data_IF_917872001547
#
_entry.id   IF_917872001547
#
_cell.length_a   1.000
_cell.length_b   1.000
_cell.length_c   1.000
_cell.angle_alpha   90.00
_cell.angle_beta   90.00
_cell.angle_gamma   90.00
#
_symmetry.space_group_name_H-M   'P 1'
#
loop_
_entity.id
_entity.type
_entity.pdbx_description
1 polymer ?
#
# COMPACT_ATOMS: atom_id res chain seq x y z
N UNK A 1 6.65 -5.07 -13.06
CA UNK A 1 8.10 -6.16 -13.18
C UNK A 1 8.56 -6.71 -11.54
N UNK A 2 9.12 -8.06 -11.91
CA UNK A 2 9.42 -8.47 -10.67
C UNK A 2 10.95 -8.90 -10.46
N UNK A 3 11.24 -8.82 -9.07
CA UNK A 3 12.27 -9.51 -8.78
C UNK A 3 12.76 -10.69 -7.89
N UNK A 4 13.50 -10.91 -7.54
CA UNK A 4 13.71 -12.09 -6.83
C UNK A 4 15.47 -12.04 -5.82
N UNK A 5 15.47 -11.78 -4.56
CA UNK A 5 16.70 -11.58 -3.77
C UNK A 5 17.18 -10.02 -4.34
N UNK A 6 16.39 -9.22 -4.78
CA UNK A 6 16.36 -8.08 -5.33
C UNK A 6 17.14 -8.01 -7.07
N UNK A 7 17.40 -8.82 -7.77
CA UNK A 7 17.67 -8.98 -8.96
C UNK A 7 16.51 -9.48 -10.05
N UNK A 8 16.25 -8.63 -11.13
CA UNK A 8 15.56 -9.19 -11.52
C UNK A 8 14.86 -10.14 -12.22
N UNK A 9 13.88 -10.33 -12.22
CA UNK A 9 13.39 -11.97 -12.44
C UNK A 9 13.20 -12.60 -13.74
N UNK A 10 13.96 -13.42 -13.76
CA UNK A 10 14.17 -14.39 -15.06
C UNK A 10 13.34 -15.00 -15.53
N UNK A 11 12.51 -14.52 -16.49
CA UNK A 11 11.26 -15.63 -17.12
C UNK A 11 11.74 -16.65 -17.69
N UNK A 12 11.20 -17.92 -17.26
CA UNK A 12 10.99 -19.29 -18.21
C UNK A 12 10.02 -19.86 -18.03
N UNK A 13 10.10 -21.35 -18.16
CA UNK A 13 9.01 -22.44 -18.41
C UNK A 13 8.55 -22.64 -16.78
N UNK A 14 9.26 -22.37 -15.86
CA UNK A 14 8.43 -22.09 -14.48
C UNK A 14 8.14 -20.55 -13.97
N UNK A 15 8.68 -19.73 -14.21
CA UNK A 15 8.95 -18.88 -13.34
C UNK A 15 8.17 -17.58 -14.72
N UNK A 16 6.73 -17.30 -14.57
CA UNK A 16 6.30 -16.61 -15.36
C UNK A 16 5.31 -15.46 -15.06
N UNK A 17 5.07 -14.39 -16.02
CA UNK A 17 4.98 -12.81 -15.12
C UNK A 17 3.78 -12.71 -16.60
N UNK A 18 2.54 -12.88 -15.92
CA UNK A 18 0.76 -12.37 -16.57
C UNK A 18 1.17 -11.26 -17.08
N UNK A 19 0.23 -10.53 -18.04
CA UNK A 19 0.09 -9.31 -18.55
C UNK A 19 -0.61 -7.97 -17.44
N UNK A 20 -1.20 -9.13 -17.09
CA UNK A 20 -2.07 -8.45 -15.52
C UNK A 20 -1.18 -8.07 -14.40
N UNK A 21 0.35 -8.60 -14.44
CA UNK A 21 1.72 -8.43 -13.28
C UNK A 21 1.27 -9.68 -12.60
N UNK A 22 0.39 -10.72 -12.37
CA UNK A 22 0.50 -12.05 -11.77
C UNK A 22 2.03 -12.94 -12.00
N UNK A 23 2.66 -13.50 -11.38
CA UNK A 23 3.90 -14.27 -10.71
C UNK A 23 3.19 -15.34 -10.75
N UNK A 24 3.66 -16.00 -11.76
CA UNK A 24 3.43 -17.76 -11.72
C UNK A 24 4.95 -18.85 -11.43
N UNK A 25 4.45 -18.98 -10.36
CA UNK A 25 5.55 -20.26 -10.57
C UNK A 25 4.89 -21.64 -10.36
N UNK A 26 6.10 -22.32 -11.16
CA UNK A 26 5.35 -23.50 -11.57
C UNK A 26 6.88 -24.80 -10.74
N UNK A 27 6.39 -25.98 -10.35
CA UNK A 27 7.42 -26.92 -10.22
C UNK A 27 7.94 -26.53 -8.71
N UNK A 28 7.16 -26.10 -7.57
CA UNK A 28 8.16 -25.14 -6.81
C UNK A 28 9.24 -25.90 -6.06
N UNK A 29 10.49 -25.68 -5.76
CA UNK A 29 11.40 -26.00 -5.15
C UNK A 29 12.09 -25.37 -3.82
N UNK A 30 12.59 -25.86 -3.13
CA UNK A 30 13.40 -25.19 -2.08
C UNK A 30 14.28 -24.15 -2.56
N UNK A 31 14.71 -23.73 -3.91
CA UNK A 31 15.99 -22.72 -4.47
C UNK A 31 14.44 -21.71 -4.67
N UNK A 32 13.26 -21.82 -5.10
CA UNK A 32 12.63 -20.69 -4.98
C UNK A 32 11.94 -20.05 -3.93
N UNK A 33 12.33 -20.60 -2.71
CA UNK A 33 12.47 -19.57 -1.44
C UNK A 33 13.00 -18.43 -1.49
N UNK A 34 12.50 -17.20 -0.94
CA UNK A 34 13.27 -15.96 -0.73
C UNK A 34 12.23 -15.11 -1.47
N UNK A 35 12.66 -13.82 -1.21
CA UNK A 35 12.09 -12.49 -1.36
C UNK A 35 11.64 -12.14 -2.80
N UNK A 36 10.24 -11.99 -2.98
CA UNK A 36 9.93 -11.64 -4.46
C UNK A 36 9.26 -10.05 -4.28
N UNK A 37 10.01 -9.34 -5.39
CA UNK A 37 9.27 -7.95 -5.25
C UNK A 37 8.74 -7.53 -6.49
N UNK A 38 7.33 -6.85 -6.50
CA UNK A 38 6.65 -6.33 -7.54
C UNK A 38 6.84 -4.70 -7.80
N UNK A 39 7.25 -4.37 -8.86
CA UNK A 39 7.01 -3.03 -8.87
C UNK A 39 6.26 -3.02 -9.82
N UNK A 40 5.33 -1.97 -9.91
CA UNK A 40 4.13 -1.43 -10.99
C UNK A 40 5.02 0.48 -10.78
N UNK A 41 4.84 0.08 -12.19
CA UNK A 41 6.03 2.08 -13.34
C UNK A 41 4.86 2.54 -13.44
N UNK A 42 4.73 3.89 -13.31
CA UNK A 42 3.77 4.80 -14.25
C UNK A 42 5.21 5.79 -14.39
N UNK A 43 4.76 6.53 -15.90
CA UNK A 43 5.91 7.82 -15.99
C UNK A 43 5.36 8.58 -14.43
N UNK A 44 4.54 8.91 -13.66
CA UNK A 44 4.66 9.54 -12.52
C UNK A 44 4.74 8.80 -11.22
N UNK A 45 5.10 7.70 -11.08
CA UNK A 45 6.01 6.87 -9.89
C UNK A 45 6.40 5.78 -10.46
N UNK A 46 6.60 5.02 -9.24
CA UNK A 46 6.68 3.59 -8.60
C UNK A 46 6.50 3.45 -7.51
N UNK A 47 5.48 1.96 -7.74
CA UNK A 47 5.05 1.37 -6.45
C UNK A 47 5.75 -0.02 -6.15
N UNK A 48 6.17 -0.03 -5.34
CA UNK A 48 7.05 -1.33 -4.60
C UNK A 48 6.50 -2.21 -3.56
N UNK A 49 6.45 -3.36 -4.09
CA UNK A 49 5.76 -4.82 -2.94
C UNK A 49 6.52 -5.64 -2.52
N UNK A 50 6.74 -6.29 -1.94
CA UNK A 50 7.59 -7.42 -0.91
C UNK A 50 6.66 -8.67 -0.46
N UNK A 51 7.31 -9.50 -0.88
CA UNK A 51 6.74 -10.78 -0.52
C UNK A 51 7.65 -12.22 -0.49
N UNK A 52 7.91 -12.63 0.63
CA UNK A 52 8.45 -13.73 1.43
C UNK A 52 7.43 -15.21 0.47
N UNK A 53 8.39 -15.84 -0.33
CA UNK A 53 8.12 -17.23 -0.25
C UNK A 53 8.76 -18.47 0.59
N UNK A 54 8.63 -19.21 0.98
CA UNK A 54 9.04 -20.58 1.79
C UNK A 54 8.62 -21.40 1.53
N UNK A 55 9.16 -22.37 0.55
CA UNK A 55 9.17 -23.26 0.03
C UNK A 55 9.38 -24.15 0.94
N UNK A 56 9.34 -25.43 2.07
CA UNK A 56 9.54 -26.08 2.45
C UNK A 56 8.99 -27.79 2.19
N UNK A 57 9.74 -28.75 2.19
CA UNK A 57 9.27 -30.12 2.54
C UNK A 57 8.28 -30.78 3.32
N UNK A 58 7.30 -30.98 3.21
CA UNK A 58 5.95 -31.56 4.10
C UNK A 58 6.38 -32.80 5.02
N UNK A 59 7.76 -32.53 5.68
CA UNK A 59 8.33 -33.45 6.74
C UNK A 59 7.84 -33.29 7.92
N UNK A 60 7.42 -32.34 8.28
CA UNK A 60 6.01 -32.46 10.06
C UNK A 60 5.23 -32.29 8.97
N UNK A 61 4.12 -33.29 10.00
CA UNK A 61 2.76 -33.35 9.75
C UNK A 61 2.00 -32.32 10.78
N UNK A 62 2.72 -31.27 11.40
CA UNK A 62 2.20 -30.07 12.62
C UNK A 62 2.28 -28.59 11.50
N UNK A 63 2.80 -28.83 10.73
CA UNK A 63 2.93 -27.73 9.55
C UNK A 63 1.63 -27.10 8.89
N UNK A 64 1.49 -26.10 9.68
CA UNK A 64 0.22 -25.17 9.22
C UNK A 64 0.83 -24.57 8.21
N UNK A 65 -0.09 -24.87 6.80
CA UNK A 65 0.56 -23.95 5.38
C UNK A 65 -0.35 -22.44 5.83
N UNK A 66 0.55 -21.62 6.09
CA UNK A 66 -0.02 -20.25 6.00
C UNK A 66 -0.49 -20.39 4.49
N UNK A 67 -1.36 -20.03 3.80
CA UNK A 67 -2.13 -20.23 2.20
C UNK A 67 -2.13 -18.80 2.41
N UNK A 68 -1.84 -18.02 1.56
CA UNK A 68 -1.97 -16.55 1.35
C UNK A 68 -4.02 -16.39 1.51
N UNK A 69 -4.37 -15.53 2.00
CA UNK A 69 -6.08 -15.31 2.19
C UNK A 69 -6.28 -15.41 1.02
N UNK A 70 -7.59 -16.20 0.92
CA UNK A 70 -8.39 -16.26 -0.89
C UNK A 70 -9.07 -15.03 -0.30
N UNK A 71 -8.66 -14.44 -1.79
CA UNK A 71 -9.43 -13.22 -2.33
C UNK A 71 -10.69 -12.99 -1.80
N UNK A 72 -11.43 -13.89 -1.50
CA UNK A 72 -13.14 -13.99 -0.86
C UNK A 72 -12.95 -14.17 0.41
N UNK A 73 -11.47 -14.27 0.80
CA UNK A 73 -11.88 -14.31 2.56
C UNK A 73 -11.42 -12.42 3.04
N UNK A 74 -11.19 -11.80 2.10
CA UNK A 74 -10.99 -10.29 2.35
C UNK A 74 -11.53 -9.74 2.12
N UNK A 75 -11.86 -8.69 3.21
CA UNK A 75 -12.76 -7.69 2.94
C UNK A 75 -13.19 -6.57 1.64
N UNK A 76 -14.21 -6.04 1.23
CA UNK A 76 -14.17 -5.60 0.00
C UNK A 76 -13.63 -4.01 0.16
N UNK A 77 -12.93 -2.95 -0.62
CA UNK A 77 -12.35 -1.42 -0.67
C UNK A 77 -14.02 -0.69 -0.42
N UNK A 78 -13.48 0.07 0.13
CA UNK A 78 -14.25 1.19 0.82
C UNK A 78 -15.04 1.93 -0.64
N UNK A 79 -15.61 2.73 -0.34
CA UNK A 79 -16.43 3.77 -1.64
C UNK A 79 -15.10 4.87 -1.43
N UNK A 80 -14.84 5.85 -2.68
CA UNK A 80 -14.31 6.86 -3.14
C UNK A 80 -14.12 7.72 -1.80
N UNK A 81 -13.21 8.09 -1.08
CA UNK A 81 -13.10 8.91 0.22
C UNK A 81 -13.76 10.27 -0.86
N UNK A 82 -14.40 11.07 0.32
CA UNK A 82 -14.99 12.38 0.08
C UNK A 82 -14.54 13.52 1.00
N UNK A 83 -13.91 14.58 0.10
CA UNK A 83 -13.33 15.53 1.14
C UNK A 83 -14.82 16.33 1.83
N UNK A 84 -14.55 16.64 2.75
CA UNK A 84 -15.33 17.85 3.20
C UNK A 84 -15.14 18.96 4.27
N UNK A 85 -13.97 19.02 4.88
CA UNK A 85 -14.03 20.04 6.01
C UNK A 85 -12.08 19.89 5.42
N UNK A 86 -11.56 21.47 5.13
CA UNK A 86 -10.33 21.84 4.77
C UNK A 86 -10.13 22.77 5.51
N UNK A 87 -9.06 22.68 6.15
CA UNK A 87 -8.37 23.78 6.75
C UNK A 87 -7.15 24.12 6.14
N UNK A 88 -5.83 25.11 6.81
CA UNK A 88 -4.62 25.74 6.49
C UNK A 88 -3.75 23.53 6.46
N UNK A 89 -4.27 23.22 7.62
CA UNK A 89 -3.23 22.07 8.04
C UNK A 89 -4.23 20.75 8.11
N UNK A 90 -5.11 20.63 8.24
CA UNK A 90 -5.79 19.51 7.79
C UNK A 90 -7.12 19.28 7.16
N UNK A 91 -7.65 18.04 6.73
CA UNK A 91 -8.46 17.44 5.58
C UNK A 91 -9.27 16.66 6.25
N UNK A 92 -10.66 16.58 6.57
CA UNK A 92 -11.79 15.86 6.85
C UNK A 92 -11.79 14.98 5.77
N UNK A 93 -11.67 13.33 5.58
CA UNK A 93 -12.38 12.48 4.69
C UNK A 93 -13.74 11.71 5.43
N UNK A 94 -14.52 11.19 4.75
CA UNK A 94 -15.24 10.63 4.53
C UNK A 94 -15.61 9.41 3.72
N UNK A 95 -16.20 7.89 3.95
CA UNK A 95 -16.25 7.09 3.03
C UNK A 95 -17.58 5.64 3.65
N UNK A 96 -17.99 5.32 2.71
CA UNK A 96 -18.76 4.09 3.08
C UNK A 96 -18.37 2.66 2.66
N UNK A 97 -18.85 1.58 4.31
CA UNK A 97 -18.35 0.15 3.58
C UNK A 97 -18.70 -0.68 2.89
N UNK A 98 -17.72 -1.43 2.48
CA UNK A 98 -18.37 -1.92 1.49
C UNK A 98 -19.25 -3.27 2.08
N UNK A 99 -20.28 -3.92 1.21
CA UNK A 99 -20.81 -5.16 1.85
C UNK A 99 -20.57 -6.18 1.45
N UNK A 100 -19.06 -6.34 1.01
CA UNK A 100 -18.51 -7.64 1.27
C UNK A 100 -17.11 -7.54 2.25
N UNK A 101 -17.65 -8.06 3.09
CA UNK A 101 -16.82 -8.09 4.95
C UNK A 101 -15.96 -9.07 5.02
N UNK A 102 -16.01 -10.21 3.86
CA UNK A 102 -15.17 -11.32 3.46
C UNK A 102 -15.26 -12.78 5.07
N UNK A 103 -14.19 -13.26 5.20
CA UNK A 103 -14.39 -14.50 6.14
C UNK A 103 -14.48 -13.88 7.70
N UNK A 104 -14.40 -12.67 8.38
CA UNK A 104 -14.24 -12.16 9.64
C UNK A 104 -15.10 -10.79 9.56
N UNK A 105 -15.06 -10.68 10.55
CA UNK A 105 -15.76 -9.34 10.99
C UNK A 105 -14.34 -8.30 10.76
N UNK A 106 -15.09 -7.37 10.67
CA UNK A 106 -14.29 -5.64 9.75
C UNK A 106 -13.72 -5.39 11.22
N UNK A 107 -12.32 -5.56 11.34
CA UNK A 107 -11.79 -4.84 12.73
C UNK A 107 -11.54 -3.50 12.58
N UNK A 108 -11.39 -2.54 11.22
CA UNK A 108 -11.22 -1.05 11.14
C UNK A 108 -11.05 -0.89 9.91
N UNK A 109 -10.23 0.37 9.37
CA UNK A 109 -9.65 0.66 8.34
C UNK A 109 -8.46 1.39 7.85
N UNK A 110 -7.39 1.14 7.10
CA UNK A 110 -6.49 1.62 7.22
C UNK A 110 -6.77 3.22 6.16
N UNK A 111 -6.22 4.34 6.12
CA UNK A 111 -5.76 5.42 5.93
C UNK A 111 -4.62 5.79 4.94
N UNK A 112 -4.58 5.79 3.53
CA UNK A 112 -3.41 6.41 3.15
C UNK A 112 -3.80 7.71 2.51
N UNK A 113 -2.67 8.45 1.55
CA UNK A 113 -2.25 10.18 1.74
C UNK A 113 -1.01 9.66 0.64
N UNK A 114 -1.20 10.48 -0.53
CA UNK A 114 -0.44 10.33 -1.09
C UNK A 114 -0.16 12.52 -1.46
N UNK A 115 1.11 13.08 -1.62
CA UNK A 115 1.25 14.38 -2.13
C UNK A 115 2.95 13.81 -3.10
N UNK A 116 2.43 14.86 -4.33
CA UNK A 116 3.86 14.69 -5.31
C UNK A 116 4.87 15.38 -4.68
N UNK A 117 4.33 16.52 -4.43
CA UNK A 117 5.15 17.45 -4.17
C UNK A 117 6.27 16.99 -3.09
N UNK A 118 5.69 16.00 -1.78
CA UNK A 118 6.34 15.47 -0.80
C UNK A 118 7.37 14.46 -0.76
N UNK A 119 6.19 13.84 -1.59
CA UNK A 119 6.68 12.34 -2.02
C UNK A 119 7.48 11.65 -2.97
N UNK A 120 7.51 12.85 -3.96
CA UNK A 120 8.68 13.09 -5.06
C UNK A 120 9.59 13.74 -5.15
N UNK A 121 9.52 14.12 -4.49
CA UNK A 121 10.46 15.80 -4.27
C UNK A 121 12.20 15.20 -4.04
N UNK A 122 12.98 15.70 -4.79
CA UNK A 122 14.65 15.49 -4.66
C UNK A 122 15.34 14.75 -3.55
N UNK A 123 14.70 15.33 -2.22
CA UNK A 123 15.13 15.40 -0.57
C UNK A 123 14.63 13.44 -0.51
N UNK A 124 13.52 13.27 -1.39
CA UNK A 124 12.91 12.28 -0.48
C UNK A 124 13.84 10.73 -0.83
N UNK A 125 14.04 10.15 -0.09
CA UNK A 125 14.31 8.59 -0.24
C UNK A 125 13.67 8.09 -1.15
N UNK A 126 14.48 7.14 -2.12
CA UNK A 126 13.64 6.32 -3.10
C UNK A 126 13.14 5.41 -2.77
N UNK A 127 12.94 4.84 -1.57
CA UNK A 127 11.99 3.73 -0.86
C UNK A 127 10.85 4.41 -0.10
N UNK A 128 10.98 5.78 0.09
CA UNK A 128 9.77 6.72 0.62
C UNK A 128 9.06 7.04 -0.52
N UNK A 129 9.00 6.90 -1.58
CA UNK A 129 8.23 7.60 -2.66
C UNK A 129 7.18 6.61 -3.09
N UNK A 130 5.93 7.16 -2.66
CA UNK A 130 3.97 5.74 -2.32
C UNK A 130 3.21 6.53 -1.59
N UNK A 131 2.21 5.98 -1.62
CA UNK A 131 1.47 6.31 -0.46
C UNK A 131 1.84 5.78 0.60
N UNK A 132 1.46 6.72 1.31
CA UNK A 132 1.50 6.86 3.28
C UNK A 132 0.89 6.02 4.14
N UNK A 133 0.97 5.88 4.67
CA UNK A 133 -0.12 5.19 6.06
C UNK A 133 -0.27 6.26 7.21
N UNK A 134 -1.46 7.12 6.71
CA UNK A 134 -1.95 8.13 8.07
C UNK A 134 -2.18 7.44 9.26
N UNK A 135 -3.11 6.59 9.28
CA UNK A 135 -3.77 5.18 10.47
C UNK A 135 -4.18 3.90 9.90
N UNK A 136 -4.13 3.41 10.84
CA UNK A 136 -4.84 1.68 11.36
C UNK A 136 -6.10 1.98 11.97
N UNK A 137 -6.65 0.87 11.65
CA UNK A 137 -8.06 0.64 12.70
C UNK A 137 -8.09 1.90 12.86
N UNK A 138 -8.91 2.34 12.28
CA UNK A 138 -9.64 3.38 12.03
C UNK A 138 -11.22 2.85 12.37
N UNK A 139 -12.17 2.51 13.17
CA UNK A 139 -13.14 2.21 13.49
C UNK A 139 -14.22 3.06 12.99
N UNK A 140 -14.36 4.14 12.42
CA UNK A 140 -15.04 5.32 11.98
C UNK A 140 -14.74 5.20 10.82
N UNK A 141 -16.37 5.49 10.03
CA UNK A 141 -15.60 5.96 8.33
C UNK A 141 -15.75 7.34 7.79
N UNK A 142 -14.98 7.95 9.27
CA UNK A 142 -14.56 9.39 8.84
C UNK A 142 -13.35 9.38 9.31
N UNK A 143 -12.21 10.10 8.86
CA UNK A 143 -10.75 10.30 9.57
C UNK A 143 -10.14 11.78 9.52
N UNK A 144 -9.84 12.25 10.33
CA UNK A 144 -9.07 13.74 10.76
C UNK A 144 -7.77 13.99 9.91
N UNK A 145 -7.31 13.53 8.84
CA UNK A 145 -5.81 14.38 8.29
C UNK A 145 -5.62 15.34 8.59
N UNK A 146 -3.98 15.50 9.87
CA UNK A 146 -4.15 16.80 10.61
C UNK A 146 -2.50 16.61 9.78
N UNK A 147 -1.88 17.85 10.10
CA UNK A 147 -0.60 18.76 10.20
C UNK A 147 -0.01 18.42 8.95
N UNK A 148 -1.12 18.97 8.04
CA UNK A 148 -0.79 18.68 6.57
C UNK A 148 -0.18 20.15 6.16
N UNK A 149 0.35 20.50 5.33
CA UNK A 149 1.63 21.61 4.78
C UNK A 149 0.33 22.35 3.87
N UNK A 150 0.51 23.48 4.44
CA UNK A 150 -0.07 25.01 3.43
C UNK A 150 0.26 24.29 1.87
N UNK A 151 -0.27 25.06 0.87
CA UNK A 151 0.00 24.93 -0.27
C UNK A 151 0.61 23.40 -0.78
N UNK A 152 0.03 22.42 -0.45
CA UNK A 152 0.44 21.41 -0.66
C UNK A 152 -0.83 20.64 -1.18
N UNK A 153 -0.40 19.60 -2.13
CA UNK A 153 -1.70 18.74 -3.04
C UNK A 153 -1.42 17.33 -2.24
N UNK A 154 -2.87 16.92 -1.58
CA UNK A 154 -3.05 16.19 -1.08
C UNK A 154 -4.35 14.62 -1.94
N UNK A 155 -3.99 13.58 -1.86
CA UNK A 155 -5.03 12.40 -2.45
C UNK A 155 -4.44 11.45 -1.42
N UNK A 156 -5.95 11.17 -1.22
CA UNK A 156 -6.57 9.83 0.12
C UNK A 156 -7.01 8.48 -1.03
N UNK A 157 -6.57 7.22 0.06
CA UNK A 157 -7.30 6.11 -0.22
C UNK A 157 -7.69 5.61 1.05
N UNK A 158 -8.66 4.42 1.26
CA UNK A 158 -8.85 3.73 2.06
C UNK A 158 -8.90 2.51 2.15
N UNK A 159 -8.47 1.54 2.67
CA UNK A 159 -8.87 -0.15 2.77
C UNK A 159 -9.46 -0.62 3.99
N UNK A 160 -10.63 -1.24 3.84
CA UNK A 160 -11.11 -1.86 4.66
C UNK A 160 -10.21 -3.35 5.45
N UNK A 161 -10.22 -3.39 6.33
CA UNK A 161 -9.08 -4.46 7.59
C UNK A 161 -10.12 -5.54 7.95
N UNK A 162 -9.78 -6.79 8.24
CA UNK A 162 -10.22 -7.94 8.92
C UNK A 162 -8.93 -8.60 9.41
N UNK A 163 -9.17 -9.72 9.85
CA UNK A 163 -8.33 -10.78 10.56
C UNK A 163 -7.28 -11.52 9.40
N UNK A 164 -8.09 -11.65 7.72
CA UNK A 164 -7.09 -12.31 6.93
C UNK A 164 -6.51 -11.10 6.15
N UNK A 165 -7.11 -9.88 6.55
CA UNK A 165 -5.83 -8.87 5.83
C UNK A 165 -6.92 -7.42 5.20
N UNK A 166 -6.23 -7.17 4.34
CA UNK A 166 -6.80 -5.41 3.96
C UNK A 166 -7.41 -5.79 2.45
N UNK A 167 -8.38 -5.34 2.55
CA UNK A 167 -9.22 -4.91 1.06
C UNK A 167 -8.04 -4.44 0.00
N UNK A 168 -8.66 -4.47 -1.30
CA UNK A 168 -7.81 -3.84 -2.20
C UNK A 168 -8.03 -2.17 -1.77
N UNK A 169 -7.63 -1.18 -2.20
CA UNK A 169 -7.72 0.36 -2.18
C UNK A 169 -8.89 0.44 -3.13
N UNK A 170 -9.41 1.81 -1.86
CA UNK A 170 -10.84 2.72 -2.71
C UNK A 170 -10.43 3.15 -3.69
N UNK A 171 -10.99 3.37 -4.92
CA UNK A 171 -10.75 4.59 -5.59
C UNK A 171 -10.09 5.92 -4.92
N UNK A 172 -9.24 6.65 -5.64
CA UNK A 172 -8.20 7.38 -5.25
C UNK A 172 -9.94 8.66 -5.01
N UNK A 173 -9.36 9.56 -4.02
CA UNK A 173 -10.42 10.92 -3.75
C UNK A 173 -9.45 12.16 -4.51
N UNK A 174 -10.69 13.12 -4.83
CA UNK A 174 -10.18 14.19 -5.34
C UNK A 174 -8.92 14.46 -4.96
N UNK A 175 -8.05 15.43 -5.54
CA UNK A 175 -7.19 16.25 -5.08
C UNK A 175 -7.69 17.15 -3.95
N UNK A 176 -6.99 18.01 -2.79
CA UNK A 176 -7.24 18.61 -2.12
C UNK A 176 -6.16 19.58 -2.04
N UNK A 177 -5.65 21.13 -2.06
CA UNK A 177 -4.45 21.92 -1.86
C UNK A 177 -5.31 21.92 -0.37
N UNK A 178 -4.17 22.21 0.71
CA UNK A 178 -4.66 23.21 1.81
C UNK A 178 -3.91 24.33 2.34
N UNK A 179 -5.15 25.29 2.68
CA UNK A 179 -4.35 26.52 3.29
C UNK A 179 -3.98 27.30 1.83
N UNK A 180 -3.45 28.51 2.16
CA UNK A 180 -2.90 29.39 1.11
C UNK A 180 -1.43 29.25 0.94
N UNK A 181 -0.51 28.98 0.23
CA UNK A 181 1.25 29.36 0.23
C UNK A 181 1.53 30.89 0.64
N UNK A 182 1.03 31.23 1.87
CA UNK A 182 0.88 32.88 2.04
C UNK A 182 2.09 33.18 2.15
N UNK A 183 3.70 32.41 2.08
CA UNK A 183 4.97 32.39 1.83
C UNK A 183 5.21 31.45 1.13
N UNK A 184 6.28 31.55 0.28
CA UNK A 184 6.59 30.66 -0.49
C UNK A 184 8.10 30.12 0.55
N UNK A 185 7.88 29.11 1.25
CA UNK A 185 8.69 28.66 2.38
C UNK A 185 9.17 27.64 1.82
N UNK A 186 8.32 26.77 0.74
CA UNK A 186 8.98 25.98 0.21
C UNK A 186 9.75 26.00 -0.72
N UNK A 187 9.88 26.88 -1.48
CA UNK A 187 11.24 27.44 -2.90
C UNK A 187 12.45 27.87 -1.77
N UNK A 188 11.99 28.51 -0.63
CA UNK A 188 13.47 28.76 0.59
C UNK A 188 13.72 27.43 1.01
N UNK A 189 13.39 26.61 1.12
CA UNK A 189 14.19 25.14 1.51
C UNK A 189 13.38 25.24 2.92
N UNK A 190 13.07 25.70 4.05
CA UNK A 190 12.55 26.18 5.66
C UNK A 190 11.82 24.81 5.90
N UNK A 191 10.87 24.28 5.09
CA UNK A 191 10.01 23.10 5.17
C UNK A 191 11.13 21.80 5.24
N UNK A 192 11.75 21.65 3.66
CA UNK A 192 12.12 21.04 3.49
C UNK A 192 13.57 20.43 4.37
N UNK A 193 14.48 20.84 5.44
CA UNK A 193 15.06 21.11 5.94
C UNK A 193 14.32 20.10 7.63
N UNK A 194 13.00 20.26 7.73
CA UNK A 194 12.21 20.19 8.90
C UNK A 194 12.54 18.38 9.10
N UNK A 195 13.81 17.47 9.59
CA UNK A 195 13.91 16.44 9.72
C UNK A 195 12.84 15.50 10.80
N UNK A 196 12.09 16.35 11.94
CA UNK A 196 11.21 15.74 12.85
C UNK A 196 9.76 15.76 12.05
N UNK A 197 9.53 16.20 10.89
CA UNK A 197 8.40 16.35 10.10
C UNK A 197 8.53 15.18 9.27
N UNK A 198 9.52 14.99 8.66
CA UNK A 198 10.01 13.67 8.19
C UNK A 198 10.02 12.74 8.90
N UNK A 199 10.26 12.93 10.12
CA UNK A 199 10.58 11.74 11.09
C UNK A 199 9.26 11.20 11.24
N UNK A 200 8.02 12.11 11.30
CA UNK A 200 6.60 11.78 12.25
C UNK A 200 6.06 11.21 10.94
N UNK A 201 6.31 11.39 9.81
CA UNK A 201 5.76 11.03 8.57
C UNK A 201 6.26 10.00 8.06
N UNK A 202 7.58 9.36 8.08
CA UNK A 202 8.11 8.25 7.62
C UNK A 202 7.99 6.96 8.37
N UNK A 203 7.84 7.26 9.72
CA UNK A 203 7.81 6.22 10.85
C UNK A 203 6.47 5.18 10.51
N UNK A 204 6.85 4.34 10.64
CA UNK A 204 6.41 3.02 10.01
C UNK A 204 5.68 2.35 7.99
N UNK A 205 6.82 2.37 7.52
CA UNK A 205 6.73 2.06 6.44
C UNK A 205 6.69 0.24 6.45
N UNK A 206 5.43 -0.03 6.37
CA UNK A 206 5.60 -1.28 6.38
C UNK A 206 4.29 -1.76 5.09
N UNK A 207 5.20 -2.59 4.22
CA UNK A 207 3.96 -2.87 3.03
C UNK A 207 3.44 -4.32 2.88
N UNK A 208 2.41 -4.40 3.00
CA UNK A 208 2.01 -5.34 2.91
C UNK A 208 1.40 -6.38 1.36
N UNK A 209 1.02 -7.72 1.64
CA UNK A 209 0.74 -8.54 0.56
C UNK A 209 -0.50 -8.03 0.74
N UNK A 210 -1.30 -7.85 -0.33
CA UNK A 210 -2.36 -7.59 -1.08
C UNK A 210 -3.12 -8.96 -1.93
N UNK A 211 -2.29 -9.61 -2.18
CA UNK A 211 -2.67 -10.81 -3.11
C UNK A 211 -1.73 -11.79 -3.70
N UNK A 212 -1.80 -13.07 -3.06
CA UNK A 212 -0.98 -14.22 -3.86
C UNK A 212 -1.82 -15.47 -3.85
N UNK A 213 -2.18 -15.68 -5.14
CA UNK A 213 -3.01 -16.77 -5.37
C UNK A 213 -2.06 -17.76 -5.51
N UNK A 214 -2.01 -18.75 -4.78
CA UNK A 214 -1.63 -20.36 -5.44
C UNK A 214 -2.55 -20.90 -6.82
N UNK A 215 -1.85 -21.01 -7.22
CA UNK A 215 -2.34 -21.82 -8.62
C UNK A 215 -2.33 -23.23 -8.66
N UNK A 216 -3.18 -23.98 -7.73
CA UNK A 216 -3.22 -25.69 -7.27
C UNK A 216 -2.78 -25.87 -8.61
N UNK A 217 -1.52 -26.63 -8.52
CA UNK A 217 -0.93 -27.74 -9.47
C UNK A 217 -1.92 -29.30 -9.40
N UNK A 218 -3.50 -29.17 -10.93
CA UNK A 218 -4.17 -29.96 -10.47
C UNK A 218 -3.04 -31.45 -11.03
N UNK A 219 -2.78 -32.56 -10.55
CA UNK A 219 -2.38 -33.47 -10.71
C UNK A 219 -2.94 -34.10 -11.65
#
# INVERSE_FOLDING_TARGET
>A
AWYFEGEALIQNHRRNVTNDGTLILKDLDKGDSGTYTCVASSPHGKYVWNGVLLVDSPINPNIHFFRAADVSSLPGPPTIPQIHNVTDTSVTITWNQNNKIGSSSILGYRVEMFSREILLGNNTPRNSRGWMVLAKRVHQTQFVAKSLIPGVTYMFIVRTENSHGLSGPSPVSDSVTVGEDTNSLWETGVYSNNTEFRNNILTDNIVELIEATPIDSKT
#
